data_IF_031193041056
#
_entry.id   IF_031193041056
#
_cell.length_a   1.000
_cell.length_b   1.000
_cell.length_c   1.000
_cell.angle_alpha   90.00
_cell.angle_beta   90.00
_cell.angle_gamma   90.00
#
_symmetry.space_group_name_H-M   'P 1'
#
loop_
_entity.id
_entity.type
_entity.pdbx_description
1 polymer ?
#
# COMPACT_ATOMS: atom_id res chain seq x y z
N UNK A 1 5.48 2.12 23.40
CA UNK A 1 3.89 2.43 24.01
C UNK A 1 3.35 3.13 22.84
N UNK A 2 1.64 2.66 23.37
CA UNK A 2 0.56 2.66 22.36
C UNK A 2 0.31 4.01 22.81
N UNK A 3 0.27 5.13 21.86
CA UNK A 3 -0.41 6.29 21.55
C UNK A 3 -1.99 5.99 20.93
N UNK A 4 -2.78 6.93 22.44
CA UNK A 4 -4.29 7.10 22.04
C UNK A 4 -4.86 7.94 21.69
N UNK A 5 -4.52 9.47 22.23
CA UNK A 5 -4.76 10.81 21.62
C UNK A 5 -3.71 11.55 22.28
N UNK A 6 -4.46 13.20 21.48
CA UNK A 6 -3.54 14.35 21.47
C UNK A 6 -4.15 14.95 23.11
N UNK A 7 -3.22 15.43 22.85
CA UNK A 7 -3.15 16.68 23.82
C UNK A 7 -3.11 18.04 23.56
N UNK A 8 -4.19 18.53 23.19
CA UNK A 8 -4.27 20.16 22.88
C UNK A 8 -4.85 20.75 23.61
N UNK A 9 -4.31 21.89 23.77
CA UNK A 9 -4.83 23.44 24.02
C UNK A 9 -4.78 24.86 23.27
N UNK A 10 -5.81 25.05 23.43
CA UNK A 10 -6.21 25.97 22.85
C UNK A 10 -5.83 25.98 21.17
N UNK A 11 -5.95 25.41 20.27
CA UNK A 11 -5.89 24.84 19.12
C UNK A 11 -4.23 24.22 18.65
N UNK A 12 -3.29 24.06 19.89
CA UNK A 12 -1.87 23.87 19.76
C UNK A 12 -1.76 22.57 20.66
N UNK A 13 -0.88 21.78 19.89
CA UNK A 13 -0.60 20.80 20.34
C UNK A 13 0.49 20.62 21.17
N UNK A 14 0.13 20.36 22.63
CA UNK A 14 0.77 20.38 23.67
C UNK A 14 1.80 18.38 24.29
N UNK A 15 1.30 17.74 23.37
CA UNK A 15 1.66 16.19 23.58
C UNK A 15 0.59 15.16 23.07
N UNK A 16 0.98 14.08 23.71
CA UNK A 16 -0.40 12.77 23.78
C UNK A 16 0.21 11.86 24.66
N UNK A 17 -1.45 11.08 25.05
CA UNK A 17 -1.46 9.94 25.78
C UNK A 17 -1.15 8.69 25.27
N UNK A 18 -0.83 7.94 26.00
CA UNK A 18 -0.54 6.53 25.78
C UNK A 18 -0.22 5.62 26.73
N UNK A 19 -0.15 4.19 26.84
CA UNK A 19 0.16 3.46 27.68
C UNK A 19 1.14 2.19 26.94
N UNK A 20 1.42 1.51 27.93
CA UNK A 20 2.42 0.36 27.44
C UNK A 20 1.70 -1.03 28.41
N UNK A 21 1.50 -1.78 27.50
CA UNK A 21 1.24 -2.93 27.70
C UNK A 21 2.31 -3.85 28.67
N UNK A 22 2.97 -3.95 28.27
CA UNK A 22 4.35 -4.61 29.41
C UNK A 22 4.22 -4.75 30.59
N UNK A 23 4.19 -2.82 30.58
CA UNK A 23 4.70 -2.20 32.08
C UNK A 23 3.44 -2.22 32.73
N UNK A 24 2.21 -1.97 32.25
CA UNK A 24 1.05 -1.82 32.64
C UNK A 24 0.76 -0.56 33.21
N UNK A 25 1.76 0.46 32.48
CA UNK A 25 1.53 1.92 33.00
C UNK A 25 1.20 2.81 31.63
N UNK A 26 0.47 4.10 32.01
CA UNK A 26 0.18 4.59 31.54
C UNK A 26 1.11 6.34 31.21
N UNK A 27 1.02 7.01 30.49
CA UNK A 27 1.87 7.90 30.11
C UNK A 27 1.14 9.11 29.25
N UNK A 28 2.12 10.12 29.79
CA UNK A 28 1.33 11.67 29.55
C UNK A 28 2.51 11.82 29.12
N UNK A 29 2.73 12.42 27.22
CA UNK A 29 3.70 12.59 27.04
C UNK A 29 4.09 14.20 26.64
N UNK A 30 4.75 15.04 27.31
CA UNK A 30 4.81 16.44 26.78
C UNK A 30 5.35 16.71 25.32
N UNK A 31 5.28 17.59 24.25
CA UNK A 31 5.89 17.66 23.38
C UNK A 31 5.23 19.41 22.72
N UNK A 32 6.51 20.11 21.99
CA UNK A 32 6.07 21.51 21.71
C UNK A 32 5.73 20.87 20.02
N UNK A 33 6.01 19.93 19.42
CA UNK A 33 5.36 19.56 18.32
C UNK A 33 5.23 17.41 18.03
N UNK A 34 4.10 17.28 17.36
CA UNK A 34 4.08 15.78 17.39
C UNK A 34 3.81 15.74 15.69
N UNK A 35 4.31 14.63 15.43
CA UNK A 35 4.55 14.16 13.66
C UNK A 35 3.67 12.98 13.80
N UNK A 36 2.72 13.09 13.06
CA UNK A 36 1.63 11.54 12.97
C UNK A 36 2.16 11.03 11.64
N UNK A 37 3.06 9.77 12.13
CA UNK A 37 3.17 8.88 10.93
C UNK A 37 2.72 7.48 11.41
N UNK A 38 1.90 7.78 11.18
CA UNK A 38 0.93 6.14 11.29
C UNK A 38 0.77 5.36 10.35
N UNK A 39 1.16 5.46 9.60
CA UNK A 39 0.87 4.85 8.33
C UNK A 39 -0.89 5.34 7.73
N UNK A 40 -1.29 3.89 6.86
CA UNK A 40 -2.20 3.73 6.45
C UNK A 40 -3.41 3.10 6.78
N UNK A 41 -4.83 2.86 6.74
CA UNK A 41 -5.73 2.58 7.98
C UNK A 41 -5.95 1.69 6.97
N UNK A 42 -5.61 0.28 6.77
CA UNK A 42 -5.75 -0.76 5.89
C UNK A 42 -6.95 -1.73 6.63
N UNK A 43 -6.97 -2.08 7.75
CA UNK A 43 -7.69 -2.66 8.60
C UNK A 43 -9.12 -2.11 8.60
N UNK A 44 -9.13 -0.75 8.50
CA UNK A 44 -10.85 0.32 8.58
C UNK A 44 -11.32 0.00 7.47
N UNK A 45 -11.31 -0.27 6.35
CA UNK A 45 -11.74 -0.50 4.81
C UNK A 45 -12.00 -2.30 4.91
N UNK A 46 -12.97 -3.16 5.09
CA UNK A 46 -13.46 -4.09 4.41
C UNK A 46 -14.28 -3.91 3.66
N UNK A 47 -14.05 -4.98 2.25
CA UNK A 47 -14.79 -5.28 1.15
C UNK A 47 -15.80 -5.86 1.28
N UNK A 48 -16.70 -6.23 0.47
CA UNK A 48 -18.40 -6.43 0.74
C UNK A 48 -17.80 -8.10 0.96
N UNK A 49 -16.78 -8.76 0.36
CA UNK A 49 -16.55 -10.03 0.54
C UNK A 49 -15.76 -10.07 2.00
N UNK A 50 -15.85 -10.29 3.20
CA UNK A 50 -14.90 -10.34 4.60
C UNK A 50 -13.69 -11.45 4.15
N UNK A 51 -14.54 -12.50 3.90
CA UNK A 51 -13.63 -13.86 3.59
C UNK A 51 -12.55 -14.11 2.66
N UNK A 52 -12.78 -12.80 1.59
CA UNK A 52 -11.42 -12.65 0.26
C UNK A 52 -10.81 -11.37 0.97
N UNK A 53 -10.81 -11.18 1.25
CA UNK A 53 -10.03 -10.08 2.44
C UNK A 53 -9.22 -9.89 3.47
N UNK A 54 -9.15 -11.22 4.27
CA UNK A 54 -7.87 -11.07 5.12
C UNK A 54 -6.84 -11.97 4.61
N UNK A 55 -7.02 -12.48 3.85
CA UNK A 55 -5.74 -13.29 2.99
C UNK A 55 -5.02 -12.52 1.51
N UNK A 56 -5.76 -11.06 1.69
CA UNK A 56 -5.35 -10.03 0.66
C UNK A 56 -4.95 -8.66 1.22
N UNK A 57 -4.38 -8.84 2.11
CA UNK A 57 -3.91 -7.31 2.81
C UNK A 57 -2.16 -7.34 2.67
N UNK A 58 -2.08 -6.55 1.92
CA UNK A 58 -0.78 -6.36 2.14
C UNK A 58 -0.09 -5.42 3.72
N UNK A 59 -0.71 -4.73 3.89
CA UNK A 59 -0.68 -3.89 5.17
C UNK A 59 -1.24 -4.82 6.33
N UNK A 60 -0.48 -4.87 8.06
CA UNK A 60 -1.27 -5.41 8.71
C UNK A 60 -2.50 -5.15 8.85
N UNK A 61 -3.95 -6.07 9.43
CA UNK A 61 -5.09 -6.14 9.08
C UNK A 61 -5.22 -5.01 10.52
N UNK A 62 -4.41 -5.26 11.66
CA UNK A 62 -4.58 -4.15 12.88
C UNK A 62 -4.79 -2.70 12.78
N UNK A 63 -3.78 -1.70 11.22
CA UNK A 63 -3.97 -0.47 11.27
C UNK A 63 -5.38 -0.56 10.64
N UNK A 64 -6.57 -0.23 12.00
CA UNK A 64 -7.57 0.20 11.69
C UNK A 64 -8.21 1.86 12.34
N UNK A 65 -7.23 2.72 11.94
CA UNK A 65 -7.34 4.13 11.82
C UNK A 65 -7.28 5.09 12.99
N UNK A 66 -6.62 4.52 14.12
CA UNK A 66 -6.33 5.03 15.29
C UNK A 66 -5.76 6.02 14.89
N UNK A 67 -4.71 6.41 13.91
CA UNK A 67 -4.13 7.80 13.68
C UNK A 67 -5.42 8.89 13.58
N UNK A 68 -6.34 8.45 12.26
CA UNK A 68 -7.51 9.49 12.45
C UNK A 68 -8.22 10.03 13.45
N UNK A 69 -8.26 8.57 14.05
CA UNK A 69 -9.77 8.42 15.25
C UNK A 69 -8.67 9.59 16.50
N UNK A 70 -7.86 9.90 16.53
CA UNK A 70 -6.83 10.87 17.17
C UNK A 70 -6.79 12.03 16.73
N UNK A 71 -6.35 12.35 15.37
CA UNK A 71 -6.74 13.66 14.67
C UNK A 71 -8.21 14.52 14.94
N UNK A 72 -9.50 13.30 14.42
CA UNK A 72 -10.93 13.80 14.36
C UNK A 72 -11.14 14.16 16.32
N UNK A 73 -10.84 13.19 16.90
CA UNK A 73 -11.14 13.90 18.47
C UNK A 73 -10.20 15.12 18.82
N UNK A 74 -9.30 15.17 18.24
CA UNK A 74 -8.31 16.48 18.98
C UNK A 74 -8.92 17.49 17.80
N UNK A 75 -9.95 17.46 17.04
CA UNK A 75 -10.56 18.91 16.18
C UNK A 75 -9.98 19.11 14.82
N UNK A 76 -8.81 17.80 14.32
CA UNK A 76 -7.88 18.10 13.42
C UNK A 76 -9.18 18.06 12.41
N UNK A 77 -8.93 18.93 10.93
CA UNK A 77 -9.76 18.87 9.69
C UNK A 77 -9.09 17.44 8.93
N UNK A 78 -9.97 16.77 8.53
CA UNK A 78 -9.58 15.65 7.70
C UNK A 78 -10.09 15.86 6.28
N UNK A 79 -8.96 14.56 4.98
CA UNK A 79 -9.43 15.25 3.39
C UNK A 79 -10.03 13.27 3.15
N UNK A 80 -10.51 13.58 2.33
CA UNK A 80 -11.10 12.32 1.42
C UNK A 80 -11.00 11.01 1.87
N UNK A 81 -11.98 10.59 3.03
CA UNK A 81 -12.00 9.11 3.76
C UNK A 81 -12.13 8.09 2.00
N UNK A 82 -13.36 8.82 1.45
CA UNK A 82 -13.82 8.22 0.14
C UNK A 82 -12.59 7.93 -1.14
N UNK A 83 -11.70 7.89 -0.96
CA UNK A 83 -10.88 7.77 -1.84
C UNK A 83 -9.78 6.54 -1.40
N UNK A 84 -9.56 5.62 -2.06
CA UNK A 84 -8.89 4.25 -1.80
C UNK A 84 -7.87 4.18 -2.90
N UNK A 85 -6.57 3.82 -2.56
CA UNK A 85 -5.82 3.07 -3.76
C UNK A 85 -5.80 1.91 -4.06
N UNK A 86 -6.05 1.78 -5.37
CA UNK A 86 -5.66 0.05 -6.00
C UNK A 86 -4.49 0.24 -7.21
N UNK A 87 -3.92 -0.38 -6.46
CA UNK A 87 -2.23 -0.74 -7.13
C UNK A 87 -2.31 -1.87 -7.60
N UNK A 88 -1.86 -1.92 -9.01
CA UNK A 88 -1.26 -3.30 -9.63
C UNK A 88 -0.68 -3.83 -9.00
N UNK A 89 -1.01 -5.27 -8.94
CA UNK A 89 -0.20 -6.26 -8.07
C UNK A 89 -0.10 -7.68 -9.20
N UNK A 90 1.08 -8.52 -8.52
CA UNK A 90 1.09 -10.37 -9.13
C UNK A 90 -0.63 -10.74 -9.10
N UNK A 91 -0.62 -11.33 -10.10
CA UNK A 91 -2.35 -12.11 -10.17
C UNK A 91 -2.07 -13.27 -8.66
N UNK A 92 -3.13 -13.09 -8.36
CA UNK A 92 -3.54 -14.06 -6.88
C UNK A 92 -2.82 -13.99 -5.82
N UNK A 93 -2.21 -12.86 -5.90
CA UNK A 93 -1.33 -12.15 -4.41
C UNK A 93 -1.56 -11.02 -4.21
N UNK A 94 -1.03 -10.18 -3.14
CA UNK A 94 -0.81 -8.77 -2.63
C UNK A 94 0.35 -8.08 -3.12
N UNK A 95 1.10 -8.74 -4.04
CA UNK A 95 2.53 -8.29 -3.95
C UNK A 95 2.73 -7.68 -4.92
N UNK A 96 3.29 -6.36 -4.53
CA UNK A 96 3.26 -5.19 -5.21
C UNK A 96 4.13 -5.50 -6.70
N UNK A 97 3.38 -4.89 -7.73
CA UNK A 97 4.40 -4.84 -9.53
C UNK A 97 5.51 -3.39 -9.19
N UNK A 98 5.56 -3.16 -8.29
CA UNK A 98 6.77 -1.76 -8.72
C UNK A 98 8.19 -2.49 -8.45
N UNK A 99 8.17 -3.61 -7.69
CA UNK A 99 9.82 -4.46 -7.54
C UNK A 99 10.26 -4.38 -8.88
N UNK A 100 9.28 -4.73 -9.17
CA UNK A 100 9.28 -6.09 -10.60
C UNK A 100 9.63 -5.09 -11.90
N UNK A 101 8.64 -4.06 -11.51
CA UNK A 101 8.94 -2.87 -13.03
C UNK A 101 10.06 -2.07 -13.10
N UNK A 102 10.56 -1.63 -11.75
CA UNK A 102 11.28 -0.49 -11.62
C UNK A 102 13.09 -1.26 -11.24
N UNK A 103 12.83 -2.04 -10.53
CA UNK A 103 14.26 -3.12 -10.09
C UNK A 103 14.86 -4.06 -11.29
N UNK A 104 14.28 -4.92 -12.16
CA UNK A 104 14.64 -5.09 -13.23
C UNK A 104 14.43 -4.47 -14.16
N UNK A 105 13.88 -3.24 -14.30
CA UNK A 105 13.36 -2.39 -15.48
C UNK A 105 12.14 -3.71 -16.88
N UNK A 106 11.56 -4.29 -16.30
CA UNK A 106 10.54 -5.15 -17.07
C UNK A 106 8.77 -4.68 -17.26
N UNK A 107 8.11 -4.63 -18.36
CA UNK A 107 7.24 -3.58 -19.40
C UNK A 107 6.14 -4.72 -19.07
N UNK A 108 5.19 -3.72 -19.20
CA UNK A 108 3.87 -4.31 -19.28
C UNK A 108 3.62 -4.97 -20.66
N UNK A 109 3.44 -6.15 -20.95
CA UNK A 109 2.70 -6.43 -21.97
C UNK A 109 1.10 -7.25 -21.75
N UNK A 110 0.71 -7.33 -22.72
CA UNK A 110 -0.37 -7.81 -23.04
C UNK A 110 -0.21 -9.28 -23.49
N UNK A 111 -1.41 -10.53 -23.67
CA UNK A 111 -1.44 -12.13 -23.97
C UNK A 111 -0.21 -11.72 -25.36
N UNK A 112 -0.44 -10.75 -26.65
CA UNK A 112 0.37 -11.02 -27.68
C UNK A 112 1.72 -10.76 -27.27
N UNK A 113 2.19 -10.24 -25.88
CA UNK A 113 3.95 -10.10 -25.95
C UNK A 113 4.03 -8.47 -26.15
N UNK A 114 2.92 -7.91 -26.92
CA UNK A 114 3.01 -6.15 -27.10
C UNK A 114 3.36 -4.86 -26.05
N UNK A 115 3.94 -4.33 -25.64
CA UNK A 115 4.26 -3.20 -24.52
C UNK A 115 2.86 -2.66 -24.88
N UNK A 116 2.84 -1.90 -23.86
CA UNK A 116 1.38 -1.06 -24.07
C UNK A 116 1.33 0.30 -22.85
N UNK A 117 2.47 0.19 -21.89
CA UNK A 117 2.55 1.45 -20.83
C UNK A 117 2.58 2.84 -21.80
N UNK A 118 3.19 2.42 -22.64
CA UNK A 118 3.71 3.83 -23.85
C UNK A 118 2.73 4.28 -24.05
N UNK A 119 0.98 3.28 -24.35
CA UNK A 119 0.39 4.09 -24.75
C UNK A 119 -0.40 4.78 -23.95
N UNK A 120 -0.86 4.09 -22.70
CA UNK A 120 -1.69 4.93 -21.39
C UNK A 120 -0.52 5.69 -20.97
N UNK A 121 0.59 5.32 -20.03
CA UNK A 121 1.50 6.07 -19.60
C UNK A 121 2.22 5.43 -18.03
N UNK A 122 2.99 6.02 -17.50
CA UNK A 122 3.76 4.93 -16.39
C UNK A 122 3.63 5.05 -14.98
N UNK A 123 3.04 6.33 -14.78
CA UNK A 123 2.43 6.44 -13.24
C UNK A 123 1.50 5.50 -12.57
N UNK A 124 1.60 4.98 -11.17
CA UNK A 124 0.98 4.22 -11.02
C UNK A 124 -0.47 3.66 -11.04
N UNK A 125 -1.67 5.12 -11.47
CA UNK A 125 -2.63 4.82 -11.51
C UNK A 125 -2.84 4.47 -13.13
N UNK A 126 -2.16 5.04 -14.31
CA UNK A 126 -1.90 5.04 -15.59
C UNK A 126 -1.80 3.40 -15.36
N UNK A 127 -0.86 2.68 -15.18
CA UNK A 127 -0.56 1.41 -15.30
C UNK A 127 -1.48 0.53 -14.82
N UNK A 128 -1.97 0.92 -13.73
CA UNK A 128 -3.46 -0.06 -13.32
C UNK A 128 -4.27 0.60 -14.45
N UNK A 129 -4.83 1.54 -14.86
CA UNK A 129 -5.79 2.00 -15.87
C UNK A 129 -5.45 1.05 -17.29
N UNK A 130 -4.03 1.30 -17.94
CA UNK A 130 -3.54 0.42 -19.18
C UNK A 130 -3.74 -0.82 -19.08
N UNK A 131 -3.54 -1.82 -17.81
CA UNK A 131 -4.07 -3.37 -17.63
C UNK A 131 -5.49 -3.65 -17.66
N UNK A 132 -6.07 -2.67 -16.99
CA UNK A 132 -7.40 -2.89 -16.95
C UNK A 132 -8.22 -3.07 -18.46
N UNK A 133 -7.95 -1.61 -19.22
CA UNK A 133 -8.02 -1.41 -20.76
C UNK A 133 -8.02 -2.84 -21.63
N UNK A 134 -6.29 -3.02 -21.03
CA UNK A 134 -5.83 -3.92 -22.10
C UNK A 134 -6.97 -5.45 -22.08
N UNK A 135 -7.62 -5.80 -20.62
CA UNK A 135 -8.44 -6.89 -20.44
C UNK A 135 -9.97 -7.03 -20.80
N UNK A 136 -10.61 -5.33 -20.99
CA UNK A 136 -11.73 -5.01 -21.14
C UNK A 136 -11.97 -5.11 -22.83
N UNK A 137 -10.71 -4.94 -23.64
CA UNK A 137 -10.67 -4.81 -25.14
C UNK A 137 -9.91 -6.43 -25.70
N UNK A 138 -10.04 -6.97 -24.46
CA UNK A 138 -9.78 -8.86 -25.09
C UNK A 138 -8.29 -9.17 -25.43
N UNK A 139 -7.38 -8.06 -24.99
CA UNK A 139 -5.99 -8.60 -25.27
C UNK A 139 -4.72 -9.42 -23.95
N UNK A 140 -5.98 -9.39 -22.86
CA UNK A 140 -5.65 -9.68 -21.57
C UNK A 140 -5.08 -11.46 -21.93
N UNK A 141 -4.85 -11.95 -20.55
CA UNK A 141 -4.07 -11.59 -19.50
C UNK A 141 -2.91 -10.37 -19.94
N UNK A 142 -2.71 -10.10 -18.95
CA UNK A 142 -1.79 -8.98 -18.95
C UNK A 142 0.05 -9.64 -17.96
N UNK A 143 0.87 -9.06 -18.26
CA UNK A 143 2.38 -9.61 -17.62
C UNK A 143 2.82 -8.32 -17.54
N UNK A 144 3.99 -8.36 -16.35
CA UNK A 144 5.50 -7.94 -16.20
C UNK A 144 6.12 -9.28 -17.18
N UNK A 145 6.97 -8.27 -18.07
CA UNK A 145 7.99 -9.39 -19.47
C UNK A 145 9.36 -9.66 -18.29
N UNK A 146 9.46 -10.60 -17.17
CA UNK A 146 10.70 -10.92 -16.69
C UNK A 146 11.27 -12.15 -17.07
N UNK A 147 10.76 -12.51 -18.02
CA UNK A 147 11.51 -13.89 -18.84
C UNK A 147 12.58 -13.10 -19.67
N UNK A 148 13.57 -13.67 -19.34
CA UNK A 148 15.18 -13.35 -19.86
C UNK A 148 15.70 -12.18 -19.35
N UNK A 149 15.38 -11.76 -17.65
CA UNK A 149 16.29 -11.35 -16.64
C UNK A 149 17.66 -12.16 -16.57
N UNK A 150 18.61 -11.64 -16.10
CA UNK A 150 19.68 -12.41 -15.61
C UNK A 150 19.44 -13.00 -14.06
N UNK A 151 20.45 -13.89 -13.69
CA UNK A 151 20.21 -14.38 -12.90
C UNK A 151 20.58 -13.64 -11.50
N UNK A 152 21.36 -12.78 -12.03
CA UNK A 152 21.22 -12.09 -10.32
C UNK A 152 20.45 -11.18 -10.07
N UNK A 153 19.46 -10.53 -11.07
CA UNK A 153 18.47 -9.70 -11.31
C UNK A 153 16.96 -11.08 -10.69
N UNK A 154 16.85 -12.31 -11.11
CA UNK A 154 16.04 -13.14 -10.37
C UNK A 154 16.41 -13.57 -9.11
N UNK A 155 17.68 -13.93 -8.93
CA UNK A 155 17.92 -14.04 -7.19
C UNK A 155 17.16 -12.67 -6.52
N UNK A 156 18.16 -11.54 -7.05
CA UNK A 156 16.92 -10.07 -6.24
C UNK A 156 15.57 -9.90 -6.04
N UNK A 157 15.13 -10.79 -6.99
CA UNK A 157 13.71 -10.35 -7.21
C UNK A 157 13.07 -11.83 -5.93
N UNK A 158 13.52 -12.61 -5.93
CA UNK A 158 13.29 -13.76 -4.65
C UNK A 158 13.44 -12.87 -3.74
N UNK A 159 14.33 -12.88 -3.89
CA UNK A 159 15.24 -12.31 -2.03
C UNK A 159 14.50 -10.76 -1.92
N UNK A 160 13.74 -9.77 -2.42
CA UNK A 160 12.75 -8.95 -2.27
C UNK A 160 11.67 -9.19 -2.21
N UNK A 161 11.04 -10.19 -3.08
CA UNK A 161 9.24 -10.89 -2.60
C UNK A 161 9.36 -12.12 -1.27
N UNK A 162 10.44 -12.49 -1.35
CA UNK A 162 10.30 -13.02 0.46
C UNK A 162 10.15 -12.07 1.07
N UNK A 163 11.05 -10.92 1.28
CA UNK A 163 10.61 -9.78 2.85
C UNK A 163 9.22 -9.68 2.74
N UNK A 164 8.85 -8.82 0.98
CA UNK A 164 8.31 -7.91 0.90
C UNK A 164 6.37 -8.70 1.18
N UNK A 165 6.60 -9.53 0.10
CA UNK A 165 5.20 -10.38 -0.16
C UNK A 165 5.31 -12.15 -0.83
N UNK A 166 5.65 -12.91 0.79
CA UNK A 166 5.78 -13.88 0.60
C UNK A 166 5.17 -14.75 -0.18
N UNK A 167 3.77 -14.62 -0.50
CA UNK A 167 3.36 -14.97 -1.44
C UNK A 167 3.05 -15.69 -3.07
N UNK A 168 3.98 -14.54 -3.51
CA UNK A 168 4.57 -14.41 -4.63
C UNK A 168 5.97 -15.67 -4.82
N UNK A 169 6.68 -15.30 -3.64
CA UNK A 169 7.79 -16.39 -3.28
C UNK A 169 7.68 -17.99 -3.63
N UNK A 170 6.32 -17.87 -2.46
CA UNK A 170 5.71 -19.43 -2.68
C UNK A 170 4.95 -19.62 -4.09
N UNK A 171 4.62 -18.66 -4.52
CA UNK A 171 4.15 -18.76 -6.13
C UNK A 171 4.81 -19.53 -7.30
N UNK A 172 6.34 -18.80 -7.08
CA UNK A 172 7.42 -19.09 -7.92
C UNK A 172 7.68 -20.67 -7.49
N UNK A 173 7.70 -21.08 -6.28
CA UNK A 173 8.61 -22.13 -6.23
C UNK A 173 7.35 -23.37 -6.11
N UNK A 174 6.13 -23.11 -5.55
CA UNK A 174 4.79 -24.07 -6.10
C UNK A 174 5.16 -24.56 -7.73
N UNK A 175 5.22 -23.17 -8.41
CA UNK A 175 5.10 -23.21 -9.74
C UNK A 175 6.41 -24.44 -10.57
N UNK A 176 7.64 -24.24 -9.80
CA UNK A 176 9.02 -25.03 -10.34
C UNK A 176 9.25 -23.84 -11.66
N UNK A 177 9.09 -22.53 -11.26
CA UNK A 177 8.96 -22.03 -12.41
C UNK A 177 10.19 -20.60 -11.72
N UNK A 178 11.10 -19.73 -12.43
CA UNK A 178 11.85 -19.23 -11.71
C UNK A 178 11.01 -17.65 -12.68
N UNK A 179 11.11 -16.19 -11.81
CA UNK A 179 10.64 -15.45 -12.78
C UNK A 179 11.45 -14.75 -14.29
N UNK A 180 12.54 -15.31 -14.05
CA UNK A 180 13.56 -15.09 -15.38
C UNK A 180 12.97 -16.20 -16.18
N UNK A 181 12.20 -17.52 -15.97
CA UNK A 181 11.81 -18.35 -16.98
C UNK A 181 10.13 -18.15 -17.13
N UNK A 182 9.37 -17.20 -16.53
CA UNK A 182 8.28 -16.93 -16.81
C UNK A 182 7.56 -15.68 -17.17
N UNK A 183 7.09 -14.69 -17.25
CA UNK A 183 6.76 -13.42 -17.62
C UNK A 183 5.58 -13.85 -16.17
N UNK A 184 5.58 -12.76 -15.19
CA UNK A 184 4.66 -12.59 -13.90
C UNK A 184 3.16 -11.71 -14.46
N UNK A 185 2.25 -12.56 -13.96
CA UNK A 185 0.86 -12.19 -15.08
C UNK A 185 0.31 -11.09 -13.24
N UNK A 186 -0.58 -10.02 -14.09
CA UNK A 186 -0.76 -8.66 -13.32
C UNK A 186 -2.01 -8.70 -13.51
N UNK A 187 -2.92 -8.36 -12.21
CA UNK A 187 -3.83 -7.54 -12.02
C UNK A 187 -4.26 -6.67 -11.36
N UNK A 188 -5.52 -5.65 -11.74
CA UNK A 188 -5.58 -4.73 -10.46
C UNK A 188 -7.13 -4.03 -10.59
N UNK A 189 -7.85 -4.89 -10.87
CA UNK A 189 -9.27 -4.61 -11.31
C UNK A 189 -10.61 -5.38 -9.89
N UNK A 190 -9.47 -6.07 -9.32
CA UNK A 190 -10.61 -7.05 -8.29
C UNK A 190 -10.76 -6.14 -6.95
N UNK A 191 -11.60 -6.08 -5.78
CA UNK A 191 -11.76 -5.56 -4.77
C UNK A 191 -11.17 -5.67 -3.45
N UNK A 192 -9.73 -5.75 -4.10
CA UNK A 192 -8.93 -6.14 -2.49
C UNK A 192 -8.76 -5.19 -2.11
N UNK A 193 -8.76 -4.85 -0.88
CA UNK A 193 -8.19 -3.94 -0.29
C UNK A 193 -6.43 -3.88 -0.25
N UNK A 194 -6.10 -2.88 -1.22
CA UNK A 194 -4.48 -3.43 -0.80
C UNK A 194 -4.19 -1.54 0.08
N UNK A 195 -3.91 -2.44 1.26
CA UNK A 195 -3.82 -1.64 2.64
C UNK A 195 -3.68 -1.05 2.18
N UNK A 196 -3.86 0.28 3.22
CA UNK A 196 -2.95 0.92 3.53
C UNK A 196 -2.65 2.40 3.12
N UNK A 197 -2.61 2.20 1.39
CA UNK A 197 -2.57 3.35 0.17
C UNK A 197 -3.56 4.30 0.46
N UNK A 198 -4.49 4.77 1.61
CA UNK A 198 -5.60 5.40 1.70
C UNK A 198 -5.01 6.74 1.07
N UNK A 199 -5.93 7.45 0.38
CA UNK A 199 -5.17 9.20 0.27
C UNK A 199 -5.76 9.90 0.78
N UNK A 200 -6.40 9.42 2.24
CA UNK A 200 -7.07 10.22 3.08
C UNK A 200 -5.87 10.05 4.30
N UNK A 201 -6.28 11.37 5.17
CA UNK A 201 -5.13 11.92 6.27
C UNK A 201 -5.81 12.97 6.51
N UNK A 202 -5.18 13.61 7.75
CA UNK A 202 -5.28 15.07 8.18
C UNK A 202 -4.84 16.20 6.87
N UNK A 203 -6.02 17.05 6.72
CA UNK A 203 -5.72 18.00 5.98
C UNK A 203 -4.64 18.54 7.00
N UNK A 204 -3.33 19.23 5.49
CA UNK A 204 -2.25 19.46 5.90
C UNK A 204 -2.07 20.66 5.01
N UNK A 205 -0.87 22.25 5.46
CA UNK A 205 -0.63 22.70 4.41
C UNK A 205 0.20 22.90 3.75
N UNK A 206 1.63 23.70 3.54
CA UNK A 206 2.75 22.89 2.45
C UNK A 206 4.02 23.03 3.25
N UNK A 207 3.77 23.19 4.45
CA UNK A 207 4.68 23.08 5.59
C UNK A 207 4.28 21.87 6.41
N UNK A 208 3.41 21.00 5.92
CA UNK A 208 2.77 19.97 6.44
C UNK A 208 1.98 19.55 7.67
N UNK A 209 2.08 21.26 8.12
CA UNK A 209 1.29 21.43 9.58
C UNK A 209 -0.33 21.10 9.82
N UNK A 210 -0.97 20.32 10.34
CA UNK A 210 -2.40 20.10 10.63
C UNK A 210 -2.85 21.18 10.44
N UNK A 211 -4.79 21.91 10.68
CA UNK A 211 -5.27 22.85 11.13
C UNK A 211 -4.80 22.79 12.87
N UNK A 212 -4.60 21.71 13.57
CA UNK A 212 -3.96 22.11 15.39
C UNK A 212 -2.43 22.75 14.84
N UNK A 213 -2.13 23.25 15.34
CA UNK A 213 -0.71 23.87 15.74
C UNK A 213 0.41 23.28 16.09
N UNK A 214 1.65 23.13 15.70
CA UNK A 214 2.64 21.95 16.23
C UNK A 214 2.22 20.14 15.73
N UNK A 215 1.52 20.55 15.26
CA UNK A 215 0.74 19.04 14.77
C UNK A 215 1.41 18.50 13.03
N UNK A 216 1.92 17.52 12.84
CA UNK A 216 2.08 17.21 11.42
C UNK A 216 1.84 15.84 11.01
#
# INVERSE_FOLDING_TARGET
INITDYIVEENEIKGAFGFSIEEGTAYEIRAKKVLCATGGAAGLYRPNNPGFSHHKMWYPPFNTGAGYAMGIRAGAEMTTFEMRFIALRCKDTIAPTGTIAQGVGAKQVNAKGEVYEDKYGLTTSERVYGTVMENLEGRGPCYLRTEGITAEQDESLKKAYLNMAPSQTLKWLESGKNPSEQNVEIEGTEPYIVGGHTASGYWVDTDRETTIHGLF
#
